data_IF_754300997289
#
_entry.id   IF_754300997289
#
_cell.length_a   1.000
_cell.length_b   1.000
_cell.length_c   1.000
_cell.angle_alpha   90.00
_cell.angle_beta   90.00
_cell.angle_gamma   90.00
#
_symmetry.space_group_name_H-M   'P 1'
#
loop_
_entity.id
_entity.type
_entity.pdbx_description
1 polymer ?
#
# COMPACT_ATOMS: atom_id res chain seq x y z
N UNK A 1 -4.85 -14.44 7.64
CA UNK A 1 -4.02 -14.78 6.85
C UNK A 1 -4.04 -15.88 7.20
N UNK A 2 -4.42 -17.49 6.97
CA UNK A 2 -4.15 -18.52 6.95
C UNK A 2 -3.03 -19.50 6.00
N UNK A 3 -1.90 -19.38 5.75
CA UNK A 3 -0.99 -20.46 4.59
C UNK A 3 -1.25 -21.99 4.57
N UNK A 4 -1.87 -22.71 3.67
CA UNK A 4 -1.25 -23.81 3.46
C UNK A 4 0.32 -24.22 3.52
N UNK A 5 0.59 -25.22 3.80
CA UNK A 5 1.71 -25.49 3.86
C UNK A 5 2.23 -26.58 3.05
N UNK A 6 3.13 -26.61 2.01
CA UNK A 6 3.94 -25.82 1.86
C UNK A 6 3.56 -24.35 1.01
N UNK A 7 3.86 -23.43 1.40
CA UNK A 7 3.57 -21.68 0.71
C UNK A 7 4.89 -21.31 0.11
N UNK A 8 4.64 -20.53 -0.92
CA UNK A 8 5.81 -19.68 -1.68
C UNK A 8 5.32 -18.47 -1.13
N UNK A 9 6.45 -17.41 -0.42
CA UNK A 9 6.12 -16.67 -0.02
C UNK A 9 5.89 -14.98 -1.21
N UNK A 10 6.32 -13.84 -0.48
CA UNK A 10 6.56 -12.88 -1.20
C UNK A 10 4.91 -12.32 -2.23
N UNK A 11 4.63 -10.91 -2.47
CA UNK A 11 3.67 -10.05 -2.79
C UNK A 11 3.70 -9.87 -4.15
N UNK A 12 4.38 -8.74 -4.16
CA UNK A 12 4.67 -7.92 -5.47
C UNK A 12 6.24 -9.05 -6.66
N UNK A 13 5.86 -8.68 -7.59
CA UNK A 13 6.70 -8.90 -9.07
C UNK A 13 6.94 -8.08 -9.83
N UNK A 14 7.76 -7.47 -10.90
CA UNK A 14 8.20 -7.30 -11.73
C UNK A 14 8.89 -7.95 -12.66
N UNK A 15 8.29 -8.54 -14.29
CA UNK A 15 9.46 -9.28 -14.98
C UNK A 15 8.68 -9.19 -16.33
N UNK A 16 9.30 -10.03 -17.84
CA UNK A 16 8.68 -9.90 -18.94
C UNK A 16 7.74 -11.30 -18.82
N UNK A 17 6.84 -11.03 -19.36
CA UNK A 17 5.45 -11.97 -19.60
C UNK A 17 6.24 -12.87 -20.94
N UNK A 18 6.11 -14.50 -19.99
CA UNK A 18 7.31 -15.29 -21.07
C UNK A 18 5.73 -16.39 -21.49
N UNK A 19 4.89 -16.30 -21.38
CA UNK A 19 3.66 -17.18 -21.66
C UNK A 19 1.95 -16.96 -21.14
N UNK A 20 0.84 -17.18 -21.93
CA UNK A 20 -0.14 -16.43 -21.77
C UNK A 20 -1.40 -17.74 -21.87
N UNK A 21 -1.87 -17.48 -20.77
CA UNK A 21 -3.28 -18.40 -20.92
C UNK A 21 -4.31 -17.98 -22.82
N UNK A 22 -4.77 -19.18 -22.69
CA UNK A 22 -5.97 -18.61 -24.00
C UNK A 22 -7.06 -17.81 -23.69
N UNK A 23 -7.01 -16.88 -22.99
CA UNK A 23 -8.25 -16.04 -22.13
C UNK A 23 -7.63 -14.66 -21.96
N UNK A 24 -6.56 -14.96 -21.48
CA UNK A 24 -5.29 -13.27 -21.86
C UNK A 24 -6.06 -12.16 -22.68
N UNK A 25 -6.35 -11.30 -22.71
CA UNK A 25 -6.88 -10.07 -23.49
C UNK A 25 -5.74 -9.01 -23.67
N UNK A 26 -5.45 -9.06 -22.40
CA UNK A 26 -4.73 -7.55 -22.04
C UNK A 26 -3.26 -7.13 -21.77
N UNK A 27 -2.25 -8.61 -22.05
CA UNK A 27 -1.24 -8.60 -22.08
C UNK A 27 -0.60 -9.90 -22.96
N UNK A 28 0.47 -9.90 -23.92
CA UNK A 28 1.02 -10.54 -24.83
C UNK A 28 2.77 -11.18 -24.47
N UNK A 29 3.39 -12.15 -24.89
CA UNK A 29 4.34 -12.45 -24.24
C UNK A 29 5.32 -11.45 -24.95
N UNK A 30 6.32 -11.00 -24.03
CA UNK A 30 7.18 -9.82 -24.33
C UNK A 30 6.54 -8.60 -23.72
N UNK A 31 5.87 -8.62 -22.81
CA UNK A 31 5.06 -7.22 -22.15
C UNK A 31 6.11 -7.42 -20.80
N UNK A 32 6.55 -6.40 -20.32
CA UNK A 32 7.20 -5.68 -18.82
C UNK A 32 6.14 -5.59 -18.35
N UNK A 33 5.34 -6.20 -16.95
CA UNK A 33 4.48 -6.41 -16.07
C UNK A 33 5.35 -5.83 -15.37
N UNK A 34 4.22 -5.30 -13.75
CA UNK A 34 4.57 -5.37 -12.86
C UNK A 34 3.05 -5.65 -11.84
N UNK A 35 3.18 -6.50 -10.74
CA UNK A 35 1.77 -6.74 -10.54
C UNK A 35 2.08 -7.42 -8.58
N UNK A 36 1.05 -7.12 -8.07
CA UNK A 36 0.86 -7.98 -6.52
C UNK A 36 -0.32 -9.23 -6.58
N UNK A 37 0.29 -10.34 -5.88
CA UNK A 37 -0.29 -11.45 -5.72
C UNK A 37 -0.90 -11.57 -4.42
N UNK A 38 -0.50 -10.67 -3.49
CA UNK A 38 -0.16 -10.97 -1.91
C UNK A 38 -2.05 -11.83 -1.60
N UNK A 39 -3.08 -11.52 -2.10
CA UNK A 39 -4.52 -12.25 -1.78
C UNK A 39 -4.60 -13.30 -2.50
N UNK A 40 -4.11 -13.45 -3.65
CA UNK A 40 -4.25 -14.46 -4.74
C UNK A 40 -3.75 -16.06 -4.13
N UNK A 41 -3.34 -16.60 -3.07
CA UNK A 41 -2.14 -17.77 -2.72
C UNK A 41 -1.72 -17.81 -3.51
N UNK A 42 -0.66 -17.20 -3.99
CA UNK A 42 0.50 -17.58 -4.57
C UNK A 42 1.98 -16.39 -4.03
N UNK A 43 2.88 -17.19 -4.07
CA UNK A 43 4.16 -16.26 -3.48
C UNK A 43 4.64 -15.95 -4.99
N UNK A 44 5.68 -14.36 -5.02
CA UNK A 44 6.09 -14.09 -5.52
C UNK A 44 8.13 -14.77 -5.50
N UNK A 45 8.15 -14.80 -4.47
CA UNK A 45 9.92 -15.69 -4.44
C UNK A 45 9.97 -17.11 -4.59
N UNK A 46 10.31 -16.80 -5.90
CA UNK A 46 10.12 -18.33 -6.96
C UNK A 46 11.16 -18.10 -8.28
N UNK A 47 11.11 -18.87 -8.93
CA UNK A 47 11.40 -18.55 -10.59
C UNK A 47 10.91 -17.96 -11.70
N UNK A 48 9.12 -18.51 -11.60
CA UNK A 48 8.17 -18.17 -11.89
C UNK A 48 6.97 -18.09 -11.31
N UNK A 49 6.24 -16.64 -11.89
CA UNK A 49 4.78 -16.47 -10.62
C UNK A 49 3.82 -16.78 -12.00
N UNK A 50 2.70 -17.34 -11.85
CA UNK A 50 1.79 -17.09 -12.45
C UNK A 50 0.42 -15.83 -11.84
N UNK A 51 0.22 -14.71 -13.30
CA UNK A 51 -0.24 -13.85 -12.08
C UNK A 51 -1.91 -13.44 -13.03
N UNK A 52 -2.22 -13.22 -12.52
CA UNK A 52 -3.97 -13.12 -13.08
C UNK A 52 -4.28 -11.51 -13.54
N UNK A 53 -4.04 -11.54 -15.28
CA UNK A 53 -4.13 -9.87 -15.73
C UNK A 53 -4.69 -9.28 -15.40
N UNK A 54 -5.82 -9.42 -15.01
CA UNK A 54 -6.41 -8.05 -13.38
C UNK A 54 -5.56 -7.83 -12.78
N UNK A 55 -5.07 -8.30 -12.69
CA UNK A 55 -4.25 -8.16 -11.45
C UNK A 55 -2.58 -7.45 -11.64
N UNK A 56 -2.43 -7.63 -12.90
CA UNK A 56 -0.95 -6.93 -13.88
C UNK A 56 -1.05 -5.55 -14.51
N UNK A 57 -0.34 -4.71 -14.49
CA UNK A 57 -0.41 -3.39 -14.97
C UNK A 57 1.14 -3.80 -15.78
N UNK A 58 1.09 -2.63 -16.75
CA UNK A 58 2.19 -2.85 -17.74
C UNK A 58 3.49 -1.92 -16.99
N UNK A 59 4.48 -2.35 -16.76
CA UNK A 59 5.82 -1.43 -16.06
C UNK A 59 6.03 -0.30 -16.45
N UNK A 60 6.15 0.47 -15.81
CA UNK A 60 6.69 2.36 -16.53
C UNK A 60 8.07 2.02 -17.18
N UNK A 61 7.98 2.62 -18.18
CA UNK A 61 9.15 2.72 -18.87
C UNK A 61 10.06 3.06 -18.46
N UNK A 62 10.09 4.36 -17.60
CA UNK A 62 11.04 4.91 -16.57
C UNK A 62 11.80 4.41 -15.38
N UNK A 63 11.14 3.35 -14.79
CA UNK A 63 11.42 2.52 -13.63
C UNK A 63 12.43 1.22 -14.47
N UNK A 64 13.18 0.81 -13.33
CA UNK A 64 14.30 -0.85 -13.57
C UNK A 64 12.90 -1.84 -13.00
N UNK A 65 13.28 -2.86 -13.09
CA UNK A 65 12.02 -3.81 -12.33
C UNK A 65 12.54 -4.26 -11.01
N UNK A 66 13.47 -3.81 -10.44
CA UNK A 66 13.75 -3.94 -8.91
C UNK A 66 12.85 -2.53 -8.14
N UNK A 67 13.03 -1.13 -9.24
CA UNK A 67 11.91 0.02 -8.70
C UNK A 67 10.34 -0.41 -8.75
N UNK A 68 9.95 -1.47 -10.00
CA UNK A 68 8.51 -1.26 -10.45
C UNK A 68 8.13 -2.51 -9.44
N UNK A 69 8.79 -3.77 -8.56
CA UNK A 69 9.03 -4.59 -8.06
C UNK A 69 8.27 -3.81 -6.50
N UNK A 70 9.09 -2.61 -6.26
CA UNK A 70 8.51 -1.99 -4.72
C UNK A 70 7.34 -1.20 -4.44
N UNK A 71 6.43 -1.10 -6.09
CA UNK A 71 5.13 -0.57 -5.77
C UNK A 71 4.11 -1.23 -6.16
N UNK A 72 3.99 -1.83 -6.43
CA UNK A 72 2.44 -2.58 -6.42
C UNK A 72 1.29 -2.80 -5.22
N UNK A 73 1.84 -3.33 -4.10
CA UNK A 73 1.28 -3.29 -2.92
C UNK A 73 1.28 -2.25 -2.16
N UNK A 74 2.28 -1.28 -2.10
CA UNK A 74 2.29 0.12 -1.40
C UNK A 74 1.52 1.10 -1.88
N UNK A 75 1.70 1.06 -3.41
CA UNK A 75 0.96 2.07 -4.19
C UNK A 75 -0.74 1.81 -3.98
N UNK A 76 -0.85 0.82 -4.26
CA UNK A 76 -2.58 0.23 -4.32
C UNK A 76 -3.02 0.89 -2.70
N UNK A 77 -2.32 0.66 -1.79
CA UNK A 77 -2.59 0.36 -0.44
C UNK A 77 -3.16 2.06 -0.23
N UNK A 78 -1.98 2.94 -0.93
CA UNK A 78 -1.99 4.23 -0.55
C UNK A 78 -2.93 4.79 -1.68
N UNK A 79 -2.95 4.49 -2.55
CA UNK A 79 -4.06 4.70 -3.40
C UNK A 79 -5.43 4.42 -2.60
N UNK A 80 -6.02 3.39 -1.97
CA UNK A 80 -7.13 3.13 -1.68
C UNK A 80 -7.31 3.65 -0.19
N UNK A 81 -6.32 3.92 0.37
CA UNK A 81 -6.44 4.13 1.74
C UNK A 81 -7.01 5.93 1.53
N UNK A 82 -5.92 7.04 1.06
CA UNK A 82 -6.16 8.20 0.59
C UNK A 82 -7.79 8.89 0.00
N UNK A 83 -8.02 7.82 -1.57
CA UNK A 83 -8.80 8.31 -2.34
C UNK A 83 -9.93 7.21 -2.23
N UNK A 84 -10.41 6.24 -1.63
CA UNK A 84 -11.43 5.28 -1.42
C UNK A 84 -11.69 5.53 0.05
N UNK A 85 -11.48 5.57 0.90
CA UNK A 85 -11.64 5.25 2.30
C UNK A 85 -11.49 6.40 3.22
N UNK A 86 -10.44 7.51 3.23
CA UNK A 86 -10.81 8.86 3.34
C UNK A 86 -11.51 9.58 2.62
N UNK A 87 -11.42 9.47 1.04
CA UNK A 87 -11.66 10.72 0.40
C UNK A 87 -11.07 11.64 0.38
N UNK A 88 -9.81 12.13 0.40
CA UNK A 88 -8.63 12.92 0.89
C UNK A 88 -8.96 14.36 -0.57
N UNK A 89 -9.73 15.44 -0.15
CA UNK A 89 -9.64 16.74 -0.59
C UNK A 89 -8.28 17.51 -0.52
N UNK A 90 -8.82 17.96 -2.30
CA UNK A 90 -7.28 19.28 -2.14
C UNK A 90 -7.67 20.23 -1.07
N UNK A 91 -6.30 20.78 -0.52
CA UNK A 91 -6.45 21.64 0.92
C UNK A 91 -6.51 21.46 2.21
N UNK A 92 -6.91 20.11 2.32
CA UNK A 92 -7.32 19.10 3.36
C UNK A 92 -5.45 18.55 4.33
N UNK A 93 -5.52 18.92 5.65
CA UNK A 93 -3.88 18.10 5.78
C UNK A 93 -4.64 16.75 6.49
N UNK A 94 -3.28 16.11 6.06
CA UNK A 94 -3.16 14.35 6.53
C UNK A 94 -1.89 13.91 6.97
N UNK A 95 -1.80 12.91 7.70
CA UNK A 95 -0.90 12.81 8.61
C UNK A 95 -0.36 11.40 8.56
N UNK A 96 0.33 11.03 8.11
CA UNK A 96 1.21 9.80 7.24
C UNK A 96 2.46 9.53 8.26
N UNK A 97 2.17 8.93 9.33
CA UNK A 97 3.23 8.09 10.27
C UNK A 97 4.47 6.91 9.66
N UNK A 98 5.75 7.00 10.05
CA UNK A 98 6.94 6.61 9.65
C UNK A 98 6.93 6.48 7.98
N UNK A 99 6.87 7.85 8.01
CA UNK A 99 6.71 8.70 5.95
C UNK A 99 7.69 7.74 5.23
N UNK A 100 9.47 7.21 6.18
CA UNK A 100 10.53 6.98 5.17
C UNK A 100 10.20 5.21 5.04
N UNK A 101 8.89 4.98 5.57
CA UNK A 101 8.42 3.27 5.50
C UNK A 101 8.20 2.92 3.52
N UNK A 102 7.84 1.60 3.59
CA UNK A 102 7.34 1.33 1.97
C UNK A 102 5.73 1.95 1.56
N UNK A 103 4.85 1.98 2.53
CA UNK A 103 3.75 2.72 2.51
C UNK A 103 3.97 4.61 2.41
N UNK A 104 4.83 5.07 3.25
CA UNK A 104 4.79 6.32 3.82
C UNK A 104 5.24 7.38 2.56
N UNK A 105 6.84 6.57 1.93
CA UNK A 105 7.40 7.10 0.70
C UNK A 105 6.56 7.37 -0.02
N UNK A 106 5.60 6.44 -0.63
CA UNK A 106 4.09 6.46 -1.65
C UNK A 106 3.21 7.32 -1.48
N UNK A 107 2.72 6.91 0.16
CA UNK A 107 1.68 8.11 0.64
C UNK A 107 1.83 9.34 0.57
N UNK A 108 3.07 9.55 0.87
CA UNK A 108 3.65 11.12 0.95
C UNK A 108 3.49 11.84 -0.31
N UNK A 109 4.18 11.71 -1.36
CA UNK A 109 4.10 11.33 -3.16
C UNK A 109 2.74 11.77 -3.43
N UNK A 110 1.46 10.82 -3.32
CA UNK A 110 0.28 11.06 -3.61
C UNK A 110 -0.62 11.81 -2.79
N UNK A 111 -0.22 11.60 -1.75
CA UNK A 111 -1.34 13.08 -0.96
C UNK A 111 -0.81 14.58 -1.27
N UNK A 112 0.88 14.79 -1.86
CA UNK A 112 0.79 15.85 -2.78
C UNK A 112 0.21 16.26 -3.51
N UNK A 113 0.80 15.05 -4.60
CA UNK A 113 -0.40 15.06 -6.10
C UNK A 113 -2.01 15.35 -5.60
N UNK A 114 -2.23 14.63 -4.93
CA UNK A 114 -4.22 15.56 -4.59
C UNK A 114 -4.20 16.37 -4.10
N UNK A 115 -3.39 17.51 -3.03
CA UNK A 115 -3.35 18.64 -3.52
C UNK A 115 -3.41 19.17 -1.47
N UNK A 116 -3.06 17.96 -0.76
CA UNK A 116 -2.75 18.18 0.67
C UNK A 116 -1.51 18.73 1.12
N UNK A 117 -1.93 19.08 2.42
CA UNK A 117 -0.53 19.21 3.21
C UNK A 117 -0.20 17.86 4.21
N UNK A 118 1.25 17.79 4.24
CA UNK A 118 1.44 16.07 5.04
C UNK A 118 2.17 16.78 6.00
N UNK A 119 1.39 15.90 6.80
CA UNK A 119 2.52 15.68 8.13
C UNK A 119 2.63 14.26 7.92
N UNK A 120 4.26 14.07 8.70
CA UNK A 120 4.49 12.77 9.08
C UNK A 120 5.96 12.61 10.46
N UNK A 121 5.90 11.85 10.54
CA UNK A 121 6.91 10.83 11.40
C UNK A 121 8.69 10.51 10.45
N UNK A 122 9.36 10.67 11.07
CA UNK A 122 10.49 10.01 10.51
C UNK A 122 11.65 9.40 11.51
N UNK A 123 12.29 8.67 11.47
CA UNK A 123 13.91 8.96 12.44
C UNK A 123 15.27 10.21 11.62
N UNK A 124 15.55 10.48 12.45
CA UNK A 124 16.62 11.88 12.10
C UNK A 124 17.47 12.01 10.61
N UNK A 125 17.78 10.08 10.53
CA UNK A 125 18.47 10.07 9.41
C UNK A 125 17.78 10.60 7.76
N UNK A 126 16.30 10.58 8.26
CA UNK A 126 15.51 10.20 7.09
C UNK A 126 14.62 11.28 6.92
N UNK A 127 14.78 12.58 7.94
CA UNK A 127 14.13 13.61 7.57
C UNK A 127 14.20 14.57 6.28
N UNK A 128 15.95 14.25 5.72
CA UNK A 128 15.83 14.86 4.05
C UNK A 128 15.42 14.16 3.14
N UNK A 129 15.05 12.77 3.11
CA UNK A 129 14.31 11.93 2.31
C UNK A 129 12.71 12.31 2.42
N UNK A 130 12.03 12.41 3.79
CA UNK A 130 10.71 12.46 3.61
C UNK A 130 10.15 14.04 3.06
N UNK A 131 11.26 15.38 3.51
CA UNK A 131 11.05 16.62 2.66
C UNK A 131 11.20 16.09 1.26
N UNK A 132 12.36 15.24 0.42
CA UNK A 132 12.45 15.54 -0.82
C UNK A 132 11.18 15.17 -1.33
N UNK A 133 10.42 14.03 -0.53
CA UNK A 133 9.03 13.37 -1.02
C UNK A 133 7.85 14.37 -0.68
N UNK A 134 7.94 15.52 -0.09
CA UNK A 134 7.27 16.27 -0.13
C UNK A 134 6.07 17.00 1.25
N UNK A 135 6.65 15.97 2.04
CA UNK A 135 5.83 16.60 3.86
C UNK A 135 6.63 18.01 3.88
N UNK A 136 5.56 18.20 4.71
CA UNK A 136 5.40 20.05 5.10
C UNK A 136 5.41 19.57 6.46
N UNK A 137 5.50 19.27 7.20
CA UNK A 137 5.51 19.02 8.57
C UNK A 137 6.18 17.98 9.01
N UNK A 138 7.46 17.78 9.31
CA UNK A 138 8.47 17.06 9.85
C UNK A 138 8.95 16.67 11.17
N UNK A 139 8.03 15.59 11.66
CA UNK A 139 8.62 15.19 13.53
C UNK A 139 9.70 14.22 13.35
N UNK A 140 11.04 13.99 13.90
CA UNK A 140 11.77 13.46 14.13
C UNK A 140 11.31 12.36 15.80
N UNK A 141 11.10 11.32 15.69
CA UNK A 141 10.56 10.73 16.59
C UNK A 141 11.09 10.33 17.79
N UNK A 142 12.74 10.51 17.27
CA UNK A 142 13.55 10.74 18.60
C UNK A 142 14.01 11.82 19.18
N UNK A 143 13.40 12.98 18.94
CA UNK A 143 13.57 14.18 19.48
C UNK A 143 12.33 14.34 19.98
N UNK A 144 11.04 14.10 19.56
CA UNK A 144 9.68 14.89 20.17
C UNK A 144 8.71 13.93 19.52
N UNK A 145 7.95 13.89 20.57
CA UNK A 145 6.48 13.11 20.14
C UNK A 145 5.19 14.16 19.59
N UNK A 146 5.10 13.46 18.31
CA UNK A 146 3.93 13.75 17.00
C UNK A 146 2.89 14.55 18.23
N UNK A 147 2.18 13.94 18.68
CA UNK A 147 1.35 14.71 19.52
C UNK A 147 1.06 15.57 20.50
N UNK A 148 2.77 16.24 20.95
CA UNK A 148 3.02 17.36 21.57
C UNK A 148 3.07 18.59 20.47
N UNK A 149 3.11 18.39 19.01
CA UNK A 149 3.66 19.73 18.60
C UNK A 149 2.65 19.57 16.93
N UNK A 150 2.21 18.52 16.50
CA UNK A 150 1.27 17.90 15.52
C UNK A 150 0.13 18.99 16.13
N UNK A 151 -1.10 19.59 14.93
CA UNK A 151 -2.71 19.78 15.44
C UNK A 151 -2.92 19.88 13.79
N UNK A 152 -4.82 20.18 14.12
CA UNK A 152 -5.12 20.54 13.28
C UNK A 152 -5.47 19.50 11.96
N UNK A 153 -5.52 18.05 11.99
CA UNK A 153 -5.33 17.29 10.83
C UNK A 153 -7.09 16.37 9.94
N UNK A 154 -6.95 16.50 9.14
CA UNK A 154 -8.86 16.03 8.94
C UNK A 154 -8.60 14.25 8.59
N UNK A 155 -7.20 13.96 8.27
CA UNK A 155 -7.12 12.43 8.17
C UNK A 155 -5.54 12.27 8.70
N UNK A 156 -5.55 10.77 9.49
CA UNK A 156 -3.92 10.39 9.64
C UNK A 156 -4.28 9.10 9.29
N UNK A 157 -3.45 8.15 8.42
CA UNK A 157 -3.17 7.42 8.65
C UNK A 157 -2.46 6.05 9.59
N UNK A 158 -3.28 4.87 9.63
CA UNK A 158 -2.79 3.59 10.82
C UNK A 158 -2.27 2.89 10.18
N UNK A 159 -0.96 3.04 10.17
CA UNK A 159 0.21 2.30 9.77
C UNK A 159 1.23 1.19 10.21
N UNK A 160 0.98 1.91 11.94
CA UNK A 160 1.81 1.50 12.99
C UNK A 160 0.70 0.78 13.77
N UNK A 161 1.42 -0.58 14.32
CA UNK A 161 0.72 -1.51 15.95
C UNK A 161 0.68 -0.15 17.17
N UNK A 162 0.06 -0.46 17.83
CA UNK A 162 0.62 0.40 19.57
C UNK A 162 -0.35 1.42 19.01
N UNK A 163 0.50 2.11 20.30
CA UNK A 163 -0.64 3.74 20.88
C UNK A 163 -0.59 4.84 19.87
N UNK A 164 0.27 4.35 18.79
CA UNK A 164 0.18 5.29 17.76
C UNK A 164 -0.99 5.81 16.86
N UNK A 165 -2.29 4.82 17.05
CA UNK A 165 -2.98 5.41 16.16
C UNK A 165 -3.83 5.63 17.35
N UNK A 166 -3.80 5.76 18.78
CA UNK A 166 -4.88 6.35 19.72
C UNK A 166 -3.79 7.74 20.12
N UNK A 167 -2.85 8.10 19.77
CA UNK A 167 -1.95 9.39 19.50
C UNK A 167 -2.23 9.93 18.55
N UNK A 168 -2.90 9.75 17.60
CA UNK A 168 -3.09 10.46 16.33
C UNK A 168 -4.74 11.26 16.58
N UNK A 169 -5.35 10.21 17.13
CA UNK A 169 -7.12 10.96 17.89
C UNK A 169 -6.62 12.51 18.10
N UNK A 170 -5.36 12.51 19.67
CA UNK A 170 -5.28 13.55 19.73
C UNK A 170 -4.90 14.76 18.78
N UNK A 171 -4.39 14.67 17.26
CA UNK A 171 -4.11 15.63 17.02
C UNK A 171 -4.92 15.72 15.34
N UNK A 172 -6.32 15.34 15.32
CA UNK A 172 -7.47 15.60 14.32
C UNK A 172 -8.01 16.54 14.46
N UNK A 173 -8.79 17.26 13.95
CA UNK A 173 -9.94 17.83 13.79
C UNK A 173 -11.16 17.55 14.01
N UNK A 174 -11.99 18.07 15.02
CA UNK A 174 -13.50 17.49 15.23
C UNK A 174 -14.37 17.13 13.73
N UNK A 175 -14.55 15.59 13.82
CA UNK A 175 -14.97 14.89 12.40
C UNK A 175 -13.99 14.42 12.34
N UNK A 176 -12.72 14.95 11.97
CA UNK A 176 -11.30 14.30 11.86
C UNK A 176 -12.09 12.85 11.71
N UNK A 177 -10.69 11.84 10.72
CA UNK A 177 -10.59 10.27 10.42
C UNK A 177 -9.29 9.68 10.66
N UNK A 178 -9.53 8.59 11.03
CA UNK A 178 -7.93 7.56 10.95
C UNK A 178 -8.77 6.40 9.70
N UNK A 179 -7.89 6.39 9.00
CA UNK A 179 -7.88 5.02 8.12
C UNK A 179 -6.86 3.89 8.48
N UNK A 180 -6.85 2.76 9.11
CA UNK A 180 -6.17 2.10 9.51
C UNK A 180 -5.78 0.88 8.73
N UNK A 181 -4.67 0.49 8.39
CA UNK A 181 -3.77 -0.50 7.55
C UNK A 181 -3.57 -1.42 8.14
N UNK A 182 -3.49 -1.25 9.29
CA UNK A 182 -2.84 -2.78 10.31
C UNK A 182 -4.50 -3.58 10.82
N UNK A 183 -4.27 -4.80 10.89
CA UNK A 183 -5.66 -4.92 11.42
C UNK A 183 -6.31 -4.92 12.88
N UNK A 184 -7.57 -5.40 13.17
CA UNK A 184 -8.75 -5.16 13.71
C UNK A 184 -8.09 -3.75 15.02
N UNK A 185 -8.53 -2.79 14.84
CA UNK A 185 -8.87 -2.13 15.93
C UNK A 185 -9.56 -2.31 16.85
N UNK A 186 -9.37 -2.68 18.05
CA UNK A 186 -9.74 -3.16 19.27
C UNK A 186 -11.27 -2.68 19.52
N UNK A 187 -12.43 -3.64 20.37
CA UNK A 187 -13.22 -2.94 20.25
C UNK A 187 -13.83 -1.82 21.28
N UNK A 188 -12.80 -1.92 22.22
CA UNK A 188 -12.70 -0.19 23.16
C UNK A 188 -12.31 0.79 22.07
N UNK A 189 -11.26 0.56 21.31
CA UNK A 189 -11.02 1.68 20.08
C UNK A 189 -12.01 2.26 19.49
N UNK A 190 -12.97 1.30 18.74
CA UNK A 190 -14.01 1.50 17.85
C UNK A 190 -15.09 2.29 18.88
N UNK A 191 -15.34 2.83 19.86
CA UNK A 191 -16.06 3.51 20.49
C UNK A 191 -15.98 5.07 20.87
N UNK A 192 -14.49 5.10 20.47
CA UNK A 192 -14.57 6.81 20.85
C UNK A 192 -15.32 7.68 19.67
N UNK A 193 -15.13 8.77 19.90
CA UNK A 193 -16.55 9.58 19.34
C UNK A 193 -15.55 10.10 17.36
N UNK A 194 -14.59 9.14 17.46
CA UNK A 194 -14.06 9.26 16.00
C UNK A 194 -14.41 8.20 14.96
N UNK A 195 -14.62 8.87 13.64
CA UNK A 195 -15.05 7.68 12.69
C UNK A 195 -14.01 7.10 12.21
N UNK A 196 -13.69 5.69 12.75
CA UNK A 196 -12.51 4.86 12.30
C UNK A 196 -12.75 3.91 10.88
N UNK A 197 -12.35 4.08 9.62
CA UNK A 197 -12.37 2.80 8.90
C UNK A 197 -11.04 1.96 8.50
N UNK A 198 -11.35 0.54 8.70
CA UNK A 198 -10.55 0.00 8.34
C UNK A 198 -10.48 0.15 6.94
N UNK A 199 -8.98 0.17 5.97
CA UNK A 199 -9.04 -0.26 4.77
C UNK A 199 -8.78 -1.42 4.14
N UNK A 200 -8.83 -2.52 4.93
CA UNK A 200 -7.99 -3.92 4.62
C UNK A 200 -9.59 -4.31 3.54
N UNK A 201 -9.70 -4.20 2.24
CA UNK A 201 -10.04 -5.27 1.43
C UNK A 201 -9.52 -4.68 -0.07
N UNK A 202 -8.63 -5.74 0.20
CA UNK A 202 -8.43 -5.86 -1.34
C UNK A 202 -9.34 -6.48 -2.34
N UNK A 203 -9.49 -5.66 -3.02
CA UNK A 203 -10.66 -6.44 -4.06
C UNK A 203 -10.31 -7.26 -4.91
N UNK A 204 -9.88 -8.68 -4.85
CA UNK A 204 -10.39 -9.90 -5.79
C UNK A 204 -11.67 -10.98 -4.84
N UNK A 205 -12.60 -10.37 -4.97
CA UNK A 205 -13.68 -12.01 -4.60
C UNK A 205 -13.49 -13.11 -5.78
N UNK A 206 -12.15 -14.08 -5.76
CA UNK A 206 -12.26 -14.90 -5.89
C UNK A 206 -12.19 -16.01 -5.33
N UNK A 207 -12.79 -17.47 -4.31
CA UNK A 207 -12.52 -18.37 -3.22
C UNK A 207 -10.69 -18.76 -3.98
N UNK A 208 -10.31 -18.82 -2.78
CA UNK A 208 -9.27 -19.60 -2.43
C UNK A 208 -9.45 -20.79 -3.12
N UNK A 209 -9.22 -22.00 -4.34
CA UNK A 209 -9.27 -22.48 -4.81
C UNK A 209 -8.24 -23.12 -5.60
N UNK A 210 -7.71 -24.42 -5.44
CA UNK A 210 -6.84 -25.16 -6.68
C UNK A 210 -7.42 -24.51 -7.78
N UNK A 211 -6.04 -24.11 -8.78
CA UNK A 211 -6.93 -22.85 -9.94
C UNK A 211 -7.56 -24.33 -11.04
N UNK A 212 -8.89 -24.35 -11.28
CA UNK A 212 -10.00 -24.76 -12.02
C UNK A 212 -8.75 -24.87 -13.25
N UNK A 213 -9.01 -25.51 -14.24
CA UNK A 213 -8.30 -25.19 -15.60
C UNK A 213 -8.98 -24.17 -16.31
N UNK A 214 -10.23 -23.92 -16.03
CA UNK A 214 -10.51 -22.14 -16.16
C UNK A 214 -9.96 -20.69 -15.77
N UNK A 215 -9.45 -20.67 -14.74
CA UNK A 215 -8.70 -20.10 -14.02
C UNK A 215 -7.28 -19.90 -14.61
N UNK A 216 -6.54 -20.85 -14.91
CA UNK A 216 -5.47 -20.90 -15.28
C UNK A 216 -5.21 -20.02 -16.87
N UNK A 217 -5.98 -20.26 -17.67
CA UNK A 217 -6.05 -19.81 -18.95
C UNK A 217 -6.19 -18.22 -19.03
N UNK A 218 -6.41 -17.72 -18.15
CA UNK A 218 -6.30 -16.08 -18.13
C UNK A 218 -5.71 -15.19 -16.64
N UNK A 219 -4.65 -16.15 -16.86
CA UNK A 219 -2.74 -15.75 -15.87
C UNK A 219 -1.77 -15.80 -17.30
N UNK A 220 -0.54 -14.42 -17.17
CA UNK A 220 0.56 -14.63 -17.77
C UNK A 220 1.29 -15.45 -16.72
N UNK A 221 2.54 -15.66 -16.96
CA UNK A 221 3.20 -16.33 -16.37
C UNK A 221 4.83 -15.76 -16.89
N UNK A 222 5.47 -15.03 -15.56
CA UNK A 222 6.34 -14.27 -15.58
C UNK A 222 7.55 -14.62 -14.38
N UNK A 223 8.00 -13.83 -15.18
CA UNK A 223 9.96 -14.82 -14.00
C UNK A 223 10.18 -14.04 -13.25
N UNK A 224 10.39 -14.07 -11.93
CA UNK A 224 10.60 -13.06 -11.10
C UNK A 224 11.99 -12.82 -10.27
N UNK A 225 13.15 -13.90 -10.99
CA UNK A 225 14.12 -13.11 -11.31
C UNK A 225 14.62 -12.39 -12.70
N UNK A 226 14.55 -11.38 -12.86
CA UNK A 226 15.28 -10.91 -14.02
C UNK A 226 16.58 -11.06 -13.95
N UNK A 227 17.12 -11.66 -15.55
CA UNK A 227 18.70 -11.16 -15.71
C UNK A 227 19.66 -10.02 -15.15
#
# INVERSE_FOLDING_TARGET
MKFELPATLGSDVAGIVIDVGSRVTRFKRGDAIFASVFDLGRGTIAEYVAVPESAAALKPANLDFVQAASLPMVALTSWQALTERADLQPGQKVFIPAGSGGIGTIAIQLAKHLGATVGTTTSTGNVALVNSLGADEVVDYKQQDFETVLRGYDIALGTMRGDTIEKSLAILKPGGRIVSLVGPLDAAFARAPVECRAAIRLRHDEPQDHPSSEQAQRRLLVPVRTP
#
